data_IF_324587497190
#
_entry.id   IF_324587497190
#
_cell.length_a   1.000
_cell.length_b   1.000
_cell.length_c   1.000
_cell.angle_alpha   90.00
_cell.angle_beta   90.00
_cell.angle_gamma   90.00
#
_symmetry.space_group_name_H-M   'P 1'
#
loop_
_entity.id
_entity.type
_entity.pdbx_description
1 polymer ?
#
# COMPACT_ATOMS: atom_id res chain seq x y z
N UNK A 1 -26.45 4.31 -5.62
CA UNK A 1 -25.52 5.01 -5.58
C UNK A 1 -26.20 6.50 -4.45
N UNK A 2 -25.03 6.12 -3.58
CA UNK A 2 -25.04 7.33 -2.75
C UNK A 2 -24.06 8.26 -2.44
N UNK A 3 -24.01 9.58 -2.65
CA UNK A 3 -23.11 10.41 -2.42
C UNK A 3 -22.99 11.43 -1.71
N UNK A 4 -21.75 11.21 -0.63
CA UNK A 4 -21.53 11.88 0.71
C UNK A 4 -20.33 12.87 0.76
N UNK A 5 -20.94 13.95 0.52
CA UNK A 5 -19.78 15.32 0.40
C UNK A 5 -19.18 15.56 1.38
N UNK A 6 -17.92 15.99 1.74
CA UNK A 6 -17.07 16.32 2.57
C UNK A 6 -17.95 17.67 2.63
N UNK A 7 -17.70 17.96 4.16
CA UNK A 7 -18.33 19.45 4.39
C UNK A 7 -17.79 20.80 4.28
N UNK A 8 -15.86 20.69 4.13
CA UNK A 8 -15.37 21.59 4.44
C UNK A 8 -13.70 21.13 3.55
N UNK A 9 -12.89 21.92 2.91
CA UNK A 9 -11.54 21.70 2.66
C UNK A 9 -10.96 21.20 3.90
N UNK A 10 -10.34 19.81 3.90
CA UNK A 10 -9.50 19.44 5.00
C UNK A 10 -8.03 18.66 4.35
N UNK A 11 -7.05 18.77 5.16
CA UNK A 11 -5.75 18.26 4.99
C UNK A 11 -6.21 16.85 4.09
N UNK A 12 -4.99 16.77 3.81
CA UNK A 12 -5.21 14.85 3.57
C UNK A 12 -5.09 13.78 4.89
N UNK A 13 -4.18 14.64 5.70
CA UNK A 13 -3.91 13.71 7.12
C UNK A 13 -5.31 13.61 7.68
N UNK A 14 -6.29 14.66 7.91
CA UNK A 14 -7.24 15.00 8.76
C UNK A 14 -8.48 14.54 7.65
N UNK A 15 -8.27 14.18 6.20
CA UNK A 15 -9.44 13.42 5.58
C UNK A 15 -9.35 11.49 5.81
N UNK A 16 -8.08 11.41 5.88
CA UNK A 16 -7.69 9.90 6.13
C UNK A 16 -8.09 9.60 8.05
N UNK A 17 -7.79 10.49 8.98
CA UNK A 17 -8.22 10.11 10.08
C UNK A 17 -10.12 10.37 10.13
N UNK A 18 -10.49 11.07 9.62
CA UNK A 18 -12.13 11.23 9.39
C UNK A 18 -13.02 9.99 8.60
N UNK A 19 -11.90 9.72 7.16
CA UNK A 19 -12.43 8.42 6.71
C UNK A 19 -12.80 7.10 8.01
N UNK A 20 -11.45 7.16 8.74
CA UNK A 20 -11.32 5.74 9.49
C UNK A 20 -12.41 6.34 10.54
N UNK A 21 -12.60 7.42 11.15
CA UNK A 21 -13.84 7.22 12.01
C UNK A 21 -14.98 6.74 11.51
N UNK A 22 -15.10 7.62 10.16
CA UNK A 22 -16.91 7.11 9.71
C UNK A 22 -16.74 6.06 9.36
N UNK A 23 -15.77 4.99 8.61
CA UNK A 23 -15.73 3.63 8.53
C UNK A 23 -15.75 2.49 9.68
N UNK A 24 -15.12 3.09 11.26
CA UNK A 24 -16.00 2.48 12.07
C UNK A 24 -16.56 2.58 12.73
N UNK A 25 -18.02 3.71 12.34
CA UNK A 25 -19.15 3.76 12.49
C UNK A 25 -20.00 3.12 11.42
N UNK A 26 -19.91 2.90 10.30
CA UNK A 26 -20.24 1.85 9.34
C UNK A 26 -20.39 0.75 9.94
N UNK A 27 -18.97 0.34 10.43
CA UNK A 27 -18.99 -0.76 11.08
C UNK A 27 -19.38 -1.20 11.92
N UNK A 28 -19.93 -0.52 13.10
CA UNK A 28 -20.79 -0.62 13.96
C UNK A 28 -22.05 -0.71 14.26
N UNK A 29 -22.86 -0.06 13.10
CA UNK A 29 -24.01 0.42 12.69
C UNK A 29 -24.37 -0.60 11.04
N UNK A 30 -23.34 -2.04 11.21
CA UNK A 30 -23.36 -3.03 10.32
C UNK A 30 -24.00 -2.38 8.81
N UNK A 31 -23.20 -1.07 8.34
CA UNK A 31 -23.41 -0.38 6.93
C UNK A 31 -22.32 -0.74 6.07
N UNK A 32 -21.81 -1.42 6.62
CA UNK A 32 -19.65 -1.91 6.65
C UNK A 32 -18.96 -3.18 6.43
N UNK A 33 -19.30 -4.26 5.81
CA UNK A 33 -18.56 -5.29 6.41
C UNK A 33 -17.30 -5.57 5.96
N UNK A 34 -16.23 -5.61 6.55
CA UNK A 34 -14.99 -5.75 6.57
C UNK A 34 -14.24 -7.14 5.41
N UNK A 35 -15.45 -8.03 5.57
CA UNK A 35 -15.09 -9.53 4.85
C UNK A 35 -15.46 -9.13 3.62
N UNK A 36 -16.79 -8.45 2.96
CA UNK A 36 -17.21 -8.50 1.91
C UNK A 36 -17.24 -7.39 1.37
N UNK A 37 -17.09 -6.15 1.41
CA UNK A 37 -17.00 -4.69 1.39
C UNK A 37 -15.67 -4.27 0.95
N UNK A 38 -15.54 -3.59 0.11
CA UNK A 38 -13.76 -2.77 -0.26
C UNK A 38 -14.25 -1.34 0.17
N UNK A 39 -13.64 -0.67 0.16
CA UNK A 39 -12.75 0.96 -0.24
C UNK A 39 -12.02 0.81 -1.33
N UNK A 40 -12.01 1.55 -1.97
CA UNK A 40 -11.87 2.13 -3.31
C UNK A 40 -10.90 3.61 -2.98
N UNK A 41 -9.85 3.97 -3.12
CA UNK A 41 -9.05 5.27 -3.41
C UNK A 41 -8.06 5.08 -4.40
N UNK A 42 -7.60 6.19 -5.09
CA UNK A 42 -7.10 6.73 -6.21
C UNK A 42 -5.42 6.25 -5.59
N UNK A 43 -4.80 6.37 -4.16
CA UNK A 43 -3.38 6.66 -4.07
C UNK A 43 -3.27 5.92 -2.79
N UNK A 44 -2.17 5.36 -2.20
CA UNK A 44 -1.51 4.86 -1.39
C UNK A 44 -1.28 5.51 -0.46
N UNK A 45 -0.39 6.70 -0.48
CA UNK A 45 -0.39 7.81 0.53
C UNK A 45 -1.28 9.12 0.43
N UNK A 46 -1.06 9.86 0.82
CA UNK A 46 -1.98 11.11 1.37
C UNK A 46 -3.07 10.99 0.71
N UNK A 47 -3.81 11.14 2.39
CA UNK A 47 -5.37 9.99 2.17
C UNK A 47 -5.42 8.60 1.36
N UNK A 48 -4.58 7.85 1.90
CA UNK A 48 -4.34 6.54 0.94
C UNK A 48 -4.69 5.68 1.95
N UNK A 49 -4.77 4.28 1.18
CA UNK A 49 -5.22 3.23 1.38
C UNK A 49 -4.04 2.56 2.75
N UNK A 50 -2.56 3.24 2.87
CA UNK A 50 -1.76 2.36 3.39
C UNK A 50 -2.08 3.13 5.00
N UNK A 51 -2.83 3.84 5.24
CA UNK A 51 -3.06 4.14 6.64
C UNK A 51 -4.16 4.25 7.16
N UNK A 52 -5.23 4.17 5.97
CA UNK A 52 -5.98 4.04 6.40
C UNK A 52 -6.70 2.23 6.46
N UNK A 53 -5.94 1.79 6.12
CA UNK A 53 -5.74 -0.07 6.39
C UNK A 53 -5.30 -0.13 7.54
N UNK A 54 -4.22 0.53 8.06
CA UNK A 54 -4.09 0.39 9.62
C UNK A 54 -4.76 0.94 10.54
N UNK A 55 -6.18 1.63 10.39
CA UNK A 55 -6.77 2.56 11.41
C UNK A 55 -8.01 1.60 10.96
N UNK A 56 -8.49 0.87 10.02
CA UNK A 56 -9.46 -0.27 10.21
C UNK A 56 -8.82 -1.71 10.95
N UNK A 57 -7.72 -1.67 10.41
CA UNK A 57 -7.27 -2.86 11.02
C UNK A 57 -6.94 -3.25 12.09
N UNK A 58 -6.45 -1.71 12.79
CA UNK A 58 -6.62 -1.59 14.60
C UNK A 58 -8.10 -1.65 15.41
N UNK A 59 -9.11 -0.63 14.27
CA UNK A 59 -10.38 -0.96 15.17
C UNK A 59 -10.84 -2.50 15.23
N UNK A 60 -10.57 -3.50 14.07
CA UNK A 60 -11.04 -4.74 13.68
C UNK A 60 -10.35 -5.44 14.85
N UNK A 61 -9.36 -5.72 15.16
CA UNK A 61 -8.23 -6.51 15.81
C UNK A 61 -8.96 -5.96 17.52
N UNK A 62 -9.10 -4.75 17.90
CA UNK A 62 -9.89 -4.60 19.00
C UNK A 62 -11.37 -5.13 19.40
N UNK A 63 -12.09 -4.96 18.05
CA UNK A 63 -13.83 -5.63 18.23
C UNK A 63 -13.36 -6.90 18.07
N UNK A 64 -12.73 -7.67 17.98
CA UNK A 64 -12.27 -9.34 17.73
C UNK A 64 -11.53 -9.77 19.38
N UNK A 65 -11.01 -8.50 20.06
CA UNK A 65 -10.29 -8.88 21.31
C UNK A 65 -9.14 -10.04 21.04
N UNK A 66 -8.49 -9.28 19.88
CA UNK A 66 -7.06 -9.84 19.46
C UNK A 66 -5.78 -8.91 19.28
N UNK A 67 -4.51 -9.13 19.37
CA UNK A 67 -3.43 -8.48 19.60
C UNK A 67 -2.87 -7.80 18.26
N UNK A 68 -2.40 -6.55 18.07
CA UNK A 68 -2.09 -6.59 16.79
C UNK A 68 0.00 -6.20 17.26
N UNK A 69 0.57 -7.62 16.54
CA UNK A 69 1.52 -7.98 16.33
C UNK A 69 2.48 -7.18 15.40
N UNK A 70 3.74 -6.77 16.06
CA UNK A 70 4.57 -5.58 15.09
C UNK A 70 5.67 -6.77 14.81
N UNK A 71 5.47 -7.05 13.79
CA UNK A 71 6.20 -8.32 12.38
C UNK A 71 7.64 -7.45 12.17
N UNK A 72 9.15 -7.77 12.39
CA UNK A 72 9.90 -7.14 11.88
C UNK A 72 10.28 -7.97 10.52
N UNK A 73 10.15 -7.58 9.16
CA UNK A 73 10.49 -8.14 8.13
C UNK A 73 11.67 -7.24 7.97
N UNK A 74 13.12 -7.64 7.61
CA UNK A 74 14.03 -7.03 7.01
C UNK A 74 14.66 -6.13 7.88
N UNK A 75 13.81 -4.98 6.99
CA UNK A 75 13.77 -3.38 7.69
C UNK A 75 13.08 -2.88 7.74
N UNK A 76 11.46 -3.16 7.58
CA UNK A 76 9.59 -2.80 7.40
C UNK A 76 9.40 -3.46 8.87
N UNK A 77 8.53 -2.74 8.80
CA UNK A 77 7.74 -3.19 10.56
C UNK A 77 5.98 -3.25 9.69
N UNK A 78 6.10 -4.87 10.16
CA UNK A 78 4.18 -5.04 9.34
C UNK A 78 3.44 -5.15 10.85
N UNK A 79 2.43 -4.39 10.71
CA UNK A 79 1.69 -4.51 12.17
C UNK A 79 0.24 -5.33 11.45
N UNK A 80 0.29 -6.43 12.23
CA UNK A 80 -1.01 -7.85 11.46
C UNK A 80 -1.56 -8.10 13.16
N UNK A 81 -2.67 -8.54 12.73
CA UNK A 81 -3.66 -8.98 13.93
C UNK A 81 -3.82 -10.63 13.28
N UNK A 82 -4.86 -11.40 13.86
CA UNK A 82 -5.30 -12.73 13.55
C UNK A 82 -6.93 -12.22 13.21
N UNK A 83 -7.30 -13.04 12.12
CA UNK A 83 -8.52 -12.35 11.57
C UNK A 83 -8.29 -11.16 10.33
N UNK A 84 -7.04 -10.79 9.83
CA UNK A 84 -6.64 -9.63 9.14
C UNK A 84 -6.96 -9.79 7.84
N UNK A 85 -7.92 -9.28 7.11
CA UNK A 85 -8.32 -9.32 5.80
C UNK A 85 -6.99 -9.38 5.25
N UNK A 86 -6.18 -10.00 4.00
CA UNK A 86 -4.89 -9.26 3.65
C UNK A 86 -5.37 -9.68 2.09
N UNK A 87 -4.32 -9.27 1.09
CA UNK A 87 -3.95 -9.61 -0.06
C UNK A 87 -2.34 -10.34 -0.23
N UNK A 88 -2.19 -11.87 -0.53
CA UNK A 88 -0.99 -12.50 -0.70
C UNK A 88 -0.82 -12.90 -2.20
N UNK A 89 -0.36 -12.31 -2.89
CA UNK A 89 0.17 -12.84 -4.91
C UNK A 89 -1.35 -12.44 -5.44
N UNK A 90 -1.95 -11.42 -4.95
CA UNK A 90 -3.38 -10.79 -5.42
C UNK A 90 -4.48 -11.36 -5.01
N UNK A 91 -4.69 -12.95 -5.14
CA UNK A 91 -6.22 -13.45 -3.84
C UNK A 91 -5.63 -13.05 -2.31
N UNK A 92 -7.27 -12.50 -2.24
CA UNK A 92 -7.78 -12.16 -0.84
C UNK A 92 -7.71 -13.54 0.01
N UNK A 93 -6.75 -13.01 1.31
CA UNK A 93 -7.19 -14.06 2.71
C UNK A 93 -7.25 -13.43 3.46
N UNK A 94 -6.81 -14.51 5.00
CA UNK A 94 -7.16 -14.12 6.00
C UNK A 94 -5.83 -14.59 6.66
N UNK A 95 -5.32 -13.75 7.85
CA UNK A 95 -4.29 -14.29 8.93
C UNK A 95 -5.16 -15.02 9.75
N UNK A 96 -4.38 -15.98 9.95
CA UNK A 96 -5.50 -17.21 10.52
C UNK A 96 -3.97 -17.40 11.87
N UNK A 97 -3.07 -17.43 11.75
CA UNK A 97 -1.73 -18.22 13.02
C UNK A 97 -1.09 -16.80 13.11
N UNK A 98 -0.59 -16.46 14.21
CA UNK A 98 0.67 -15.35 13.99
C UNK A 98 1.52 -15.92 15.15
N UNK A 99 3.22 -16.50 14.68
CA UNK A 99 3.79 -17.31 15.95
C UNK A 99 5.40 -16.68 15.97
N UNK A 100 5.79 -16.76 17.13
CA UNK A 100 7.36 -16.28 16.55
C UNK A 100 8.39 -17.49 15.78
N UNK A 101 8.95 -16.74 15.22
CA UNK A 101 9.95 -17.30 14.15
C UNK A 101 11.35 -17.56 15.11
N UNK A 102 11.53 -19.13 15.19
CA UNK A 102 12.73 -19.48 15.71
C UNK A 102 14.12 -19.42 15.02
N UNK A 103 14.26 -19.01 13.69
CA UNK A 103 14.85 -19.31 12.46
C UNK A 103 15.38 -17.63 12.69
N UNK A 104 14.66 -16.44 13.47
CA UNK A 104 15.09 -15.31 13.43
C UNK A 104 16.25 -14.87 13.89
N UNK A 105 17.38 -14.19 13.78
CA UNK A 105 18.64 -14.50 14.38
C UNK A 105 18.33 -12.41 14.61
N UNK A 106 17.55 -12.12 14.64
CA UNK A 106 17.37 -10.51 14.85
C UNK A 106 17.97 -9.18 13.91
N UNK A 107 17.84 -8.21 13.28
CA UNK A 107 18.73 -7.79 12.56
C UNK A 107 19.45 -6.48 13.95
N UNK A 108 20.42 -6.95 13.34
CA UNK A 108 21.16 -5.76 14.61
C UNK A 108 21.07 -4.44 14.57
N UNK A 109 20.73 -3.55 14.85
CA UNK A 109 20.79 -1.61 14.49
C UNK A 109 21.89 -1.49 13.79
N UNK A 110 22.00 -0.80 12.77
CA UNK A 110 23.23 -0.32 12.04
C UNK A 110 23.32 0.60 13.23
N UNK A 111 24.99 0.92 14.15
CA UNK A 111 24.78 2.49 15.12
C UNK A 111 24.73 3.22 13.98
N UNK A 112 24.05 4.29 14.30
CA UNK A 112 23.79 5.87 13.71
C UNK A 112 24.86 6.61 13.08
N UNK A 113 26.01 6.22 14.22
CA UNK A 113 27.77 6.61 13.51
C UNK A 113 28.41 5.98 12.31
N UNK A 114 28.24 5.15 11.47
CA UNK A 114 28.74 4.43 10.41
C UNK A 114 28.00 4.52 9.06
N UNK A 115 27.04 5.63 8.49
CA UNK A 115 27.07 5.40 7.42
C UNK A 115 27.84 5.83 6.58
N UNK A 116 28.40 5.89 6.10
CA UNK A 116 29.88 5.81 5.14
C UNK A 116 28.89 6.16 3.72
N UNK A 117 29.07 7.10 3.00
CA UNK A 117 28.68 7.21 1.50
C UNK A 117 29.37 6.00 0.65
N UNK A 118 28.39 5.93 -0.58
CA UNK A 118 28.75 4.96 -1.56
C UNK A 118 30.52 4.77 -1.87
N UNK A 119 30.83 5.76 -2.02
CA UNK A 119 32.44 6.16 -1.89
C UNK A 119 33.40 6.06 -0.53
N UNK A 120 32.94 5.87 0.96
CA UNK A 120 33.61 5.37 1.83
C UNK A 120 33.81 6.97 3.04
N UNK A 121 33.13 8.05 2.49
CA UNK A 121 33.45 9.19 3.11
C UNK A 121 31.81 9.57 4.34
N UNK A 122 32.51 10.26 5.34
CA UNK A 122 31.48 10.75 6.12
C UNK A 122 30.53 11.40 5.85
N UNK A 123 29.46 11.07 6.08
CA UNK A 123 28.71 12.41 4.92
C UNK A 123 28.44 13.83 5.91
N UNK A 124 28.57 13.82 7.15
CA UNK A 124 28.90 15.20 7.88
C UNK A 124 30.27 15.91 7.71
N UNK A 125 31.64 15.45 7.78
CA UNK A 125 32.59 15.94 7.45
C UNK A 125 33.16 15.87 6.47
N UNK A 126 32.69 14.56 5.30
CA UNK A 126 33.48 14.56 3.48
C UNK A 126 35.03 14.44 3.92
N UNK A 127 36.08 14.44 5.03
CA UNK A 127 36.68 13.92 5.09
C UNK A 127 37.12 12.87 4.70
N UNK A 128 38.53 11.96 3.75
CA UNK A 128 38.42 10.88 3.38
C UNK A 128 39.70 10.81 4.83
N UNK A 129 39.36 9.18 5.68
CA UNK A 129 40.34 8.78 6.72
C UNK A 129 41.87 8.72 6.18
N UNK A 130 42.70 9.28 6.73
CA UNK A 130 44.51 8.61 6.35
C UNK A 130 45.11 7.47 6.34
N UNK A 131 43.91 6.47 6.65
CA UNK A 131 44.42 5.71 7.22
C UNK A 131 43.63 4.05 6.58
N UNK A 132 44.53 3.92 4.91
CA UNK A 132 44.02 3.41 4.02
C UNK A 132 44.35 1.46 3.94
N UNK A 133 44.96 1.03 4.78
CA UNK A 133 45.30 -0.31 4.88
C UNK A 133 44.54 -0.99 6.04
N UNK A 134 44.26 -0.10 6.86
CA UNK A 134 43.58 -1.62 8.19
C UNK A 134 42.12 -1.18 7.53
N UNK A 135 41.16 -0.24 7.07
CA UNK A 135 39.82 0.29 6.59
C UNK A 135 39.61 -0.88 5.43
N UNK A 136 40.65 -1.21 4.91
CA UNK A 136 40.36 -2.15 3.37
C UNK A 136 39.94 -3.40 4.31
N UNK A 137 40.58 -3.95 5.26
CA UNK A 137 40.37 -5.24 5.86
C UNK A 137 39.07 -5.14 6.51
N UNK A 138 38.60 -4.32 6.97
CA UNK A 138 37.66 -3.88 7.84
C UNK A 138 36.53 -3.69 7.29
N UNK A 139 36.66 -3.42 6.07
CA UNK A 139 35.54 -3.22 4.49
C UNK A 139 35.65 -4.77 4.45
N UNK A 140 36.09 -5.47 3.87
CA UNK A 140 36.44 -6.59 3.49
C UNK A 140 35.48 -7.92 4.32
N UNK A 141 35.94 -7.49 5.74
CA UNK A 141 35.38 -8.09 7.04
C UNK A 141 33.83 -7.86 7.08
N UNK A 142 33.69 -6.74 6.67
CA UNK A 142 32.61 -5.87 6.98
C UNK A 142 31.15 -6.74 5.77
N UNK A 143 32.07 -7.28 4.61
CA UNK A 143 31.23 -7.35 3.04
C UNK A 143 31.41 -8.88 3.52
N UNK A 144 31.81 -9.84 4.48
CA UNK A 144 31.94 -10.79 4.83
C UNK A 144 31.04 -11.42 5.54
N UNK A 145 30.51 -10.25 6.84
CA UNK A 145 29.67 -10.41 7.57
C UNK A 145 28.76 -9.76 7.37
N UNK A 146 28.25 -8.81 5.87
CA UNK A 146 27.37 -8.29 5.29
C UNK A 146 26.63 -9.68 4.52
N UNK A 147 27.49 -10.78 3.77
CA UNK A 147 26.85 -12.04 3.14
C UNK A 147 26.29 -13.02 4.31
N UNK A 148 26.66 -12.67 5.73
CA UNK A 148 25.74 -13.51 6.47
C UNK A 148 24.82 -12.48 7.50
N UNK A 149 24.90 -11.44 6.96
CA UNK A 149 23.84 -10.61 7.08
C UNK A 149 22.28 -10.84 6.50
N UNK A 150 22.99 -10.69 5.01
CA UNK A 150 21.73 -10.74 3.42
C UNK A 150 20.95 -12.10 4.23
N UNK A 151 21.77 -13.56 4.66
CA UNK A 151 20.56 -14.67 5.20
C UNK A 151 19.79 -14.37 6.39
N UNK A 152 20.66 -13.66 7.41
CA UNK A 152 19.30 -13.10 8.83
C UNK A 152 18.95 -11.87 7.82
N UNK A 153 18.65 -11.07 7.08
CA UNK A 153 17.69 -10.40 6.81
C UNK A 153 16.70 -10.74 6.18
N UNK A 154 17.03 -12.31 5.61
CA UNK A 154 15.65 -12.94 4.69
C UNK A 154 14.67 -12.93 5.06
N UNK A 155 14.91 -13.44 6.60
CA UNK A 155 14.00 -13.76 7.72
C UNK A 155 12.98 -13.03 8.55
N UNK A 156 11.82 -13.28 8.93
CA UNK A 156 10.94 -12.43 9.47
C UNK A 156 11.01 -12.85 11.30
N UNK A 157 10.69 -11.84 11.99
CA UNK A 157 10.20 -12.44 13.53
C UNK A 157 9.54 -13.04 13.74
N UNK A 158 8.58 -13.23 13.11
CA UNK A 158 7.39 -13.68 13.19
C UNK A 158 6.95 -14.52 11.87
N UNK A 159 6.17 -15.86 12.05
CA UNK A 159 5.66 -16.53 11.13
C UNK A 159 4.34 -16.69 10.82
N UNK A 160 3.87 -16.18 9.41
CA UNK A 160 1.99 -15.81 9.58
C UNK A 160 1.58 -16.25 8.43
N UNK A 161 0.56 -17.11 8.98
CA UNK A 161 -0.13 -18.31 8.16
C UNK A 161 -1.41 -17.90 7.86
N UNK A 162 -1.39 -17.93 6.35
CA UNK A 162 -2.47 -16.97 5.98
C UNK A 162 -3.56 -18.28 5.35
N UNK A 163 -4.84 -18.15 5.11
CA UNK A 163 -5.89 -18.60 4.40
C UNK A 163 -6.17 -18.15 3.41
N UNK A 164 -6.14 -18.66 2.08
CA UNK A 164 -6.65 -18.33 0.53
C UNK A 164 -8.15 -18.39 0.58
N UNK A 165 -8.53 -16.85 0.81
CA UNK A 165 -10.55 -17.53 0.57
C UNK A 165 -10.67 -18.24 -0.74
N UNK A 166 -9.64 -18.13 -1.61
CA UNK A 166 -10.59 -19.20 -3.22
C UNK A 166 -10.36 -20.38 -2.70
N UNK A 167 -9.19 -20.72 -2.64
CA UNK A 167 -8.58 -22.35 -2.49
C UNK A 167 -8.91 -23.31 -1.37
N UNK A 168 -8.74 -21.82 -0.38
CA UNK A 168 -8.93 -22.52 1.14
C UNK A 168 -7.66 -23.23 1.39
N UNK A 169 -6.60 -23.08 1.31
CA UNK A 169 -5.28 -23.39 1.43
C UNK A 169 -4.34 -22.41 2.43
N UNK A 170 -4.04 -23.16 3.28
CA UNK A 170 -3.15 -22.47 4.66
C UNK A 170 -1.61 -22.05 3.84
N UNK A 171 -1.19 -21.05 3.62
CA UNK A 171 0.47 -20.67 3.13
C UNK A 171 1.25 -19.94 4.33
N UNK A 172 2.37 -20.28 5.04
CA UNK A 172 2.74 -19.79 6.17
C UNK A 172 4.10 -19.17 5.12
N UNK A 173 3.88 -18.24 5.64
CA UNK A 173 5.01 -16.88 5.31
C UNK A 173 6.08 -16.22 6.17
N UNK A 174 7.54 -16.71 6.25
CA UNK A 174 8.33 -16.81 7.10
C UNK A 174 9.37 -15.81 6.56
N UNK A 175 9.61 -15.66 5.66
CA UNK A 175 10.31 -14.41 4.57
C UNK A 175 10.13 -13.34 4.85
N UNK A 176 11.13 -12.08 4.98
CA UNK A 176 10.79 -10.99 4.82
C UNK A 176 10.54 -10.30 3.59
N UNK A 177 10.51 -10.75 2.72
CA UNK A 177 10.09 -10.71 1.24
C UNK A 177 8.66 -10.77 0.93
N UNK A 178 8.00 -12.11 1.37
CA UNK A 178 6.67 -12.38 1.64
C UNK A 178 5.73 -11.58 2.48
N UNK A 179 6.29 -11.44 3.51
CA UNK A 179 5.69 -10.74 4.39
C UNK A 179 5.66 -8.97 3.81
N UNK A 180 6.79 -8.24 3.31
CA UNK A 180 6.73 -6.83 2.72
C UNK A 180 5.34 -6.95 1.87
N UNK A 181 5.33 -7.84 0.83
CA UNK A 181 4.48 -7.65 -0.13
C UNK A 181 2.64 -8.67 0.40
N UNK A 182 2.76 -8.45 1.79
CA UNK A 182 1.49 -8.65 2.32
C UNK A 182 0.56 -7.87 2.74
N UNK A 183 -0.38 -7.49 1.84
CA UNK A 183 -1.00 -5.98 2.12
C UNK A 183 -2.08 -5.89 2.78
N UNK A 184 -2.63 -5.43 3.61
CA UNK A 184 -3.74 -5.43 3.95
C UNK A 184 -5.23 -5.16 3.66
N UNK A 185 -6.03 -5.79 3.32
CA UNK A 185 -7.22 -5.95 2.18
C UNK A 185 -8.36 -5.08 2.33
N UNK A 186 -8.53 -4.20 3.41
CA UNK A 186 -9.55 -3.50 3.80
C UNK A 186 -10.10 -2.27 2.81
N UNK A 187 -8.74 -1.25 1.88
CA UNK A 187 -8.81 -0.40 0.90
C UNK A 187 -7.71 -0.84 0.05
N UNK A 188 -8.07 -0.97 -0.94
CA UNK A 188 -7.21 -1.14 -2.31
C UNK A 188 -7.36 0.61 -3.14
N UNK A 189 -6.74 0.42 -4.08
CA UNK A 189 -6.06 1.57 -5.02
C UNK A 189 -7.05 0.99 -6.28
N UNK A 190 -7.85 1.78 -7.06
CA UNK A 190 -8.82 1.24 -7.79
C UNK A 190 -7.78 0.28 -9.13
N UNK A 191 -6.38 0.65 -9.30
CA UNK A 191 -5.65 -0.16 -10.07
C UNK A 191 -5.69 -1.48 -9.77
N UNK A 192 -5.30 -1.73 -8.53
CA UNK A 192 -5.76 -3.40 -7.82
C UNK A 192 -6.36 -3.90 -7.73
N UNK A 193 -7.72 -2.82 -7.66
CA UNK A 193 -9.00 -3.56 -7.70
C UNK A 193 -9.77 -4.40 -9.05
N UNK A 194 -8.93 -4.12 -10.11
CA UNK A 194 -9.20 -4.24 -11.20
C UNK A 194 -9.33 -5.92 -11.53
N UNK A 195 -10.10 -6.46 -12.19
CA UNK A 195 -10.58 -7.87 -12.27
C UNK A 195 -11.37 -8.32 -11.26
N UNK A 196 -11.58 -7.85 -10.24
CA UNK A 196 -12.09 -7.95 -8.83
C UNK A 196 -13.52 -7.06 -8.69
N UNK A 197 -14.74 -7.97 -7.52
CA UNK A 197 -15.62 -7.11 -7.83
C UNK A 197 -16.32 -7.30 -6.44
N UNK A 198 -17.29 -6.59 -5.90
CA UNK A 198 -17.41 -6.44 -4.33
C UNK A 198 -18.59 -6.45 -4.10
N UNK A 199 -19.55 -6.67 -3.11
CA UNK A 199 -21.12 -6.32 -3.14
C UNK A 199 -21.06 -4.70 -2.42
N UNK A 200 -20.53 -4.38 -2.01
CA UNK A 200 -20.44 -3.70 -1.65
C UNK A 200 -18.99 -2.55 -1.89
N UNK A 201 -18.87 -0.98 -2.58
CA UNK A 201 -18.07 -0.28 -3.10
C UNK A 201 -18.12 0.86 -2.49
N UNK A 202 -17.29 1.44 -1.46
CA UNK A 202 -16.69 2.82 -0.93
C UNK A 202 -15.63 3.37 -1.84
N UNK A 203 -16.04 4.35 -2.42
CA UNK A 203 -15.09 5.23 -3.51
C UNK A 203 -14.59 6.40 -2.63
N UNK A 204 -13.52 6.52 -2.67
CA UNK A 204 -12.95 7.70 -1.82
C UNK A 204 -12.26 8.59 -2.33
N UNK A 205 -12.78 9.81 -2.86
CA UNK A 205 -12.21 10.82 -3.51
C UNK A 205 -11.75 12.11 -2.85
N UNK A 206 -10.33 12.10 -2.12
CA UNK A 206 -10.41 13.98 -1.82
C UNK A 206 -9.77 14.63 -3.21
N UNK A 207 -9.73 15.89 -2.76
CA UNK A 207 -9.00 17.06 -3.83
C UNK A 207 -7.01 16.58 -4.43
N UNK A 208 -6.93 15.74 -2.96
CA UNK A 208 -5.07 15.50 -3.47
C UNK A 208 -4.84 14.60 -4.59
N UNK A 209 -6.03 14.06 -4.28
CA UNK A 209 -6.05 12.74 -5.87
C UNK A 209 -6.48 13.66 -7.21
N UNK A 210 -6.96 14.57 -7.49
CA UNK A 210 -7.19 15.18 -8.39
C UNK A 210 -6.37 15.08 -9.70
N UNK A 211 -4.76 15.08 -9.43
CA UNK A 211 -4.25 14.59 -10.83
C UNK A 211 -4.06 13.12 -11.50
N UNK A 212 -4.72 12.82 -10.57
CA UNK A 212 -5.40 11.31 -10.89
C UNK A 212 -6.08 10.82 -11.42
N UNK A 213 -7.62 11.31 -10.75
CA UNK A 213 -8.69 11.14 -11.29
C UNK A 213 -8.98 11.54 -12.58
N UNK A 214 -9.22 10.79 -13.10
CA UNK A 214 -9.75 10.69 -14.57
C UNK A 214 -10.91 9.82 -14.90
N UNK A 215 -11.76 10.22 -15.86
CA UNK A 215 -12.88 9.38 -16.47
C UNK A 215 -12.87 7.72 -16.56
N UNK A 216 -11.29 7.30 -16.75
CA UNK A 216 -11.45 5.62 -17.01
C UNK A 216 -11.49 5.53 -15.07
N UNK A 217 -10.48 5.93 -14.42
CA UNK A 217 -10.55 5.38 -13.28
C UNK A 217 -11.85 6.10 -12.55
N UNK A 218 -12.46 6.52 -12.61
CA UNK A 218 -14.38 6.66 -11.76
C UNK A 218 -14.35 5.37 -12.73
N UNK A 219 -14.29 5.02 -13.91
CA UNK A 219 -15.83 3.92 -14.42
C UNK A 219 -15.10 2.85 -13.52
N UNK A 220 -13.79 2.27 -13.93
CA UNK A 220 -13.14 1.32 -12.90
C UNK A 220 -13.79 1.24 -11.76
N UNK A 221 -13.48 2.15 -10.87
CA UNK A 221 -14.01 2.21 -9.35
C UNK A 221 -15.46 1.75 -9.39
N UNK A 222 -16.82 2.38 -10.18
CA UNK A 222 -17.61 1.94 -9.63
C UNK A 222 -18.36 0.82 -10.63
N UNK A 223 -17.44 0.82 -11.38
CA UNK A 223 -17.89 -1.06 -11.60
C UNK A 223 -17.26 -2.45 -11.07
N UNK A 224 -16.69 -1.86 -9.80
CA UNK A 224 -16.37 -3.06 -9.20
C UNK A 224 -17.27 -3.09 -7.74
N UNK A 225 -18.92 -2.45 -8.00
CA UNK A 225 -20.03 -2.84 -7.20
C UNK A 225 -20.35 -3.57 -7.86
N UNK A 226 -20.86 -4.68 -7.07
CA UNK A 226 -22.51 -5.51 -7.38
C UNK A 226 -23.66 -5.43 -6.98
N UNK A 227 -23.76 -4.64 -5.75
CA UNK A 227 -24.91 -4.20 -5.44
C UNK A 227 -24.89 -2.66 -4.78
N UNK A 228 -24.42 -2.53 -4.30
CA UNK A 228 -24.16 -1.07 -3.39
C UNK A 228 -23.00 -0.35 -3.54
N UNK A 229 -22.88 0.52 -4.45
CA UNK A 229 -21.85 1.64 -4.77
C UNK A 229 -22.16 3.49 -3.64
N UNK A 230 -21.01 3.70 -2.84
CA UNK A 230 -21.22 4.78 -1.80
C UNK A 230 -19.62 5.33 -2.40
N UNK A 231 -20.04 6.56 -2.93
CA UNK A 231 -19.18 7.71 -3.12
C UNK A 231 -19.09 8.68 -2.00
N UNK A 232 -17.60 8.84 -1.34
CA UNK A 232 -17.48 9.92 -0.33
C UNK A 232 -16.03 10.80 -1.11
N UNK A 233 -16.81 11.77 -1.26
CA UNK A 233 -16.03 12.80 -2.24
C UNK A 233 -16.23 13.93 -2.01
N UNK A 234 -15.34 15.18 -2.24
CA UNK A 234 -15.41 16.14 -2.64
C UNK A 234 -16.11 16.60 -4.26
N UNK A 235 -17.63 17.34 -4.22
CA UNK A 235 -18.30 16.84 -5.49
C UNK A 235 -17.48 18.03 -6.55
N UNK A 236 -16.47 18.59 -6.27
CA UNK A 236 -15.59 19.25 -7.82
C UNK A 236 -14.72 18.26 -8.10
N UNK A 237 -13.99 17.47 -6.87
CA UNK A 237 -13.15 16.70 -7.38
C UNK A 237 -13.31 15.35 -8.24
N UNK A 238 -14.88 15.31 -7.98
CA UNK A 238 -15.42 13.89 -8.80
C UNK A 238 -16.06 14.55 -9.82
N UNK A 239 -16.30 16.07 -10.62
CA UNK A 239 -16.78 16.24 -11.52
C UNK A 239 -15.46 16.45 -12.50
N UNK A 240 -14.41 17.28 -12.04
CA UNK A 240 -13.34 17.35 -12.77
C UNK A 240 -13.02 16.03 -13.27
N UNK A 241 -13.14 15.16 -12.41
CA UNK A 241 -12.71 13.56 -13.02
C UNK A 241 -13.37 13.29 -13.97
N UNK A 242 -14.99 13.62 -13.82
CA UNK A 242 -15.60 13.10 -14.84
C UNK A 242 -15.43 13.71 -16.50
N UNK A 243 -15.06 14.72 -16.25
CA UNK A 243 -14.68 15.70 -17.64
C UNK A 243 -13.21 15.58 -17.99
N UNK A 244 -12.05 15.23 -16.79
CA UNK A 244 -11.00 14.44 -17.16
C UNK A 244 -10.74 13.24 -18.22
N UNK A 245 -10.34 13.05 -18.99
CA UNK A 245 -9.87 12.45 -19.84
C UNK A 245 -8.38 11.81 -20.57
N UNK A 246 -7.83 10.88 -20.23
CA UNK A 246 -6.30 10.25 -20.09
C UNK A 246 -6.16 10.25 -21.93
N UNK A 247 -6.96 10.02 -22.65
CA UNK A 247 -6.94 9.42 -24.11
C UNK A 247 -7.96 10.56 -24.42
N UNK A 248 -7.54 11.81 -25.07
CA UNK A 248 -8.31 13.02 -25.62
C UNK A 248 -8.94 12.16 -27.05
N UNK A 249 -10.88 12.63 -26.74
CA UNK A 249 -10.87 11.70 -28.09
C UNK A 249 -12.71 11.01 -27.78
N UNK A 250 -13.87 11.08 -28.68
CA UNK A 250 -14.85 10.33 -28.14
C UNK A 250 -15.25 8.91 -29.05
N UNK A 251 -14.55 9.49 -30.57
CA UNK A 251 -14.49 8.24 -30.88
C UNK A 251 -12.96 7.33 -31.40
N UNK A 252 -13.20 6.29 -32.21
CA UNK A 252 -11.82 5.72 -32.11
C UNK A 252 -10.85 6.23 -33.00
N UNK A 253 -10.97 6.99 -34.13
CA UNK A 253 -10.22 7.95 -34.47
C UNK A 253 -9.58 9.30 -34.34
N UNK A 254 -10.06 10.19 -33.22
CA UNK A 254 -9.78 11.11 -32.74
C UNK A 254 -8.66 10.18 -31.96
N UNK A 255 -8.93 9.36 -30.93
CA UNK A 255 -8.61 8.46 -29.85
C UNK A 255 -6.39 8.17 -30.68
N UNK A 256 -6.92 7.52 -32.31
CA UNK A 256 -5.98 7.61 -32.84
C UNK A 256 -4.61 8.42 -33.25
N UNK A 257 -5.95 9.11 -33.48
CA UNK A 257 -5.00 10.97 -34.19
C UNK A 257 -3.93 11.49 -33.25
N UNK A 258 -5.15 11.25 -31.67
CA UNK A 258 -4.40 11.65 -30.30
C UNK A 258 -3.01 11.02 -29.93
N UNK A 259 -2.89 9.50 -30.65
CA UNK A 259 -1.84 8.67 -30.29
C UNK A 259 -0.63 9.07 -31.39
N UNK A 260 -1.28 9.52 -32.50
CA UNK A 260 0.09 9.53 -33.83
C UNK A 260 0.66 11.14 -33.55
N UNK A 261 -0.21 12.45 -32.77
CA UNK A 261 0.40 13.32 -32.48
C UNK A 261 0.96 13.09 -31.39
N UNK A 262 1.09 12.44 -30.19
CA UNK A 262 2.29 11.74 -29.32
C UNK A 262 3.14 11.59 -29.87
N UNK A 263 3.02 10.53 -30.69
CA UNK A 263 4.59 9.81 -31.29
C UNK A 263 5.36 10.72 -32.26
N UNK A 264 5.07 11.55 -33.07
CA UNK A 264 5.43 13.01 -33.48
C UNK A 264 6.02 13.68 -33.14
N UNK A 265 5.83 13.92 -31.83
CA UNK A 265 6.52 14.90 -30.79
C UNK A 265 7.68 14.01 -29.74
N UNK A 266 7.44 12.59 -29.46
CA UNK A 266 8.10 11.73 -29.22
C UNK A 266 9.95 11.96 -30.04
N UNK A 267 9.17 11.74 -31.20
CA UNK A 267 10.23 11.35 -32.48
C UNK A 267 11.29 12.95 -32.91
N UNK A 268 10.89 14.33 -32.63
CA UNK A 268 11.22 15.57 -32.58
C UNK A 268 12.11 16.00 -31.41
N UNK A 269 11.54 15.19 -30.49
CA UNK A 269 12.42 15.48 -29.32
C UNK A 269 13.63 14.66 -29.46
N UNK A 270 13.48 13.13 -30.00
CA UNK A 270 14.81 12.59 -30.24
C UNK A 270 15.79 13.24 -31.07
N UNK A 271 15.36 13.79 -32.33
CA UNK A 271 16.07 14.70 -33.12
C UNK A 271 17.08 16.08 -33.03
#
# INVERSE_FOLDING_TARGET
>A
MTIHPWKKKISPEEATITLGMVFKQFHEKNLYDPEEDIILIPFNKSCGTEELNRIIANHLARHRNETTWQIIAGFMKVHLSVGDRVLYEKEDAVVVKIEHNPSYAGVMPIPESKTLDYWGHDPVTHKRSEDDSEDAMDFLLAQTAAADKEDRVKKSSHRVTVKLTDSEQEVTLDSAGELNNLLLGYALTVHKSQGSEWRKVFFCLHQSHATMVQRELLYTAVTRAREELYIICEPESFVKGILSQRVKGNTLEEKAQYFMGKLDKQQELLS
#
